data_IF_015649982844
#
_entry.id   IF_015649982844
#
_cell.length_a   1.000
_cell.length_b   1.000
_cell.length_c   1.000
_cell.angle_alpha   90.00
_cell.angle_beta   90.00
_cell.angle_gamma   90.00
#
_symmetry.space_group_name_H-M   'P 1'
#
loop_
_entity.id
_entity.type
_entity.pdbx_description
1 polymer ?
#
# COMPACT_ATOMS: atom_id res chain seq x y z
N UNK A 1 -33.34 -23.79 6.99
CA UNK A 1 -32.95 -22.02 6.61
C UNK A 1 -31.85 -21.84 5.98
N UNK A 2 -31.53 -21.86 4.45
CA UNK A 2 -30.46 -21.52 4.02
C UNK A 2 -30.51 -20.15 4.22
N UNK A 3 -29.23 -19.83 4.46
CA UNK A 3 -28.40 -18.83 4.57
C UNK A 3 -28.54 -18.01 3.03
N UNK A 4 -28.95 -17.20 2.61
CA UNK A 4 -28.63 -16.80 1.36
C UNK A 4 -27.49 -15.89 0.96
N UNK A 5 -27.09 -16.38 0.19
CA UNK A 5 -25.24 -16.32 0.39
C UNK A 5 -25.58 -14.23 0.14
N UNK A 6 -24.91 -13.49 0.58
CA UNK A 6 -24.65 -12.02 0.77
C UNK A 6 -23.80 -12.05 -0.93
N UNK A 7 -24.07 -11.88 -1.43
CA UNK A 7 -23.49 -11.20 -3.20
C UNK A 7 -22.24 -10.36 -2.56
N UNK A 8 -20.88 -11.46 -2.95
CA UNK A 8 -19.10 -10.75 -2.55
C UNK A 8 -19.38 -9.50 -3.15
N UNK A 9 -19.11 -8.88 -3.16
CA UNK A 9 -18.70 -7.42 -3.95
C UNK A 9 -17.33 -8.02 -4.71
N UNK A 10 -16.69 -7.08 -5.67
CA UNK A 10 -15.49 -7.38 -6.62
C UNK A 10 -14.50 -7.29 -5.63
N UNK A 11 -12.98 -8.26 -6.10
CA UNK A 11 -12.07 -7.99 -5.28
C UNK A 11 -11.17 -7.05 -5.80
N UNK A 12 -10.70 -6.32 -4.88
CA UNK A 12 -10.02 -4.98 -5.01
C UNK A 12 -8.72 -5.62 -5.04
N UNK A 13 -7.73 -4.92 -6.17
CA UNK A 13 -6.47 -5.32 -6.09
C UNK A 13 -5.58 -3.78 -5.59
N UNK A 14 -5.02 -4.20 -4.44
CA UNK A 14 -3.93 -3.67 -3.37
C UNK A 14 -2.73 -3.47 -3.68
N UNK A 15 -1.98 -3.13 -4.54
CA UNK A 15 -0.45 -3.32 -3.83
C UNK A 15 0.30 -1.87 -3.44
N UNK A 16 0.69 -2.91 -2.48
CA UNK A 16 1.88 -1.60 -1.71
C UNK A 16 2.96 -1.86 -1.64
N UNK A 17 3.52 -0.75 -2.55
CA UNK A 17 5.42 -0.55 -2.61
C UNK A 17 6.01 0.50 -1.61
N UNK A 18 6.78 -0.47 -0.45
CA UNK A 18 7.83 -0.11 0.43
C UNK A 18 8.90 0.11 -0.16
N UNK A 19 10.06 1.54 0.10
CA UNK A 19 10.82 1.55 -0.20
C UNK A 19 11.99 1.88 0.97
N UNK A 20 12.79 0.84 1.51
CA UNK A 20 13.64 0.98 2.61
C UNK A 20 14.97 1.40 2.06
N UNK A 21 15.62 2.00 3.06
CA UNK A 21 16.94 2.10 2.86
C UNK A 21 17.66 1.40 3.80
N UNK A 22 19.01 1.30 3.86
CA UNK A 22 19.77 0.85 4.64
C UNK A 22 21.31 1.60 5.18
N UNK A 23 21.86 1.12 5.75
CA UNK A 23 22.98 1.65 6.25
C UNK A 23 24.02 1.70 4.82
N UNK A 24 24.30 0.19 4.52
CA UNK A 24 24.61 -0.35 3.57
C UNK A 24 24.80 -0.04 2.32
N UNK A 25 23.91 1.37 2.19
CA UNK A 25 23.08 1.57 0.52
C UNK A 25 24.25 2.09 0.10
N UNK A 26 24.31 2.82 -1.38
CA UNK A 26 24.90 3.51 -1.98
C UNK A 26 24.30 5.31 -1.64
N UNK A 27 25.22 6.24 -1.63
CA UNK A 27 24.71 7.49 -1.20
C UNK A 27 24.14 8.37 -2.75
N UNK A 28 24.21 7.22 -3.64
CA UNK A 28 23.15 7.91 -5.18
C UNK A 28 21.70 7.16 -4.84
N UNK A 29 21.18 8.02 -5.97
CA UNK A 29 19.83 7.00 -6.60
C UNK A 29 20.07 5.84 -7.08
N UNK A 30 20.67 5.30 -7.31
CA UNK A 30 21.03 4.13 -8.47
C UNK A 30 20.02 2.70 -7.41
N UNK A 31 19.49 3.34 -6.35
CA UNK A 31 18.33 2.39 -5.70
C UNK A 31 16.90 2.00 -6.14
N UNK A 32 16.63 3.58 -6.70
CA UNK A 32 15.42 3.89 -7.55
C UNK A 32 15.43 3.62 -9.14
N UNK A 33 16.44 3.29 -9.52
CA UNK A 33 17.23 3.02 -10.75
C UNK A 33 17.26 1.25 -11.23
N UNK A 34 16.74 0.37 -12.16
CA UNK A 34 16.58 -0.85 -12.64
C UNK A 34 16.42 -1.78 -11.91
N UNK A 35 16.82 -3.25 -11.88
CA UNK A 35 16.52 -4.23 -11.77
C UNK A 35 16.66 -4.56 -10.11
N UNK A 36 17.69 -4.11 -9.67
CA UNK A 36 18.10 -4.45 -7.98
C UNK A 36 16.90 -3.42 -7.16
N UNK A 37 15.97 -2.87 -7.24
CA UNK A 37 15.44 -1.62 -6.46
C UNK A 37 15.48 -2.50 -4.80
N UNK A 38 15.12 -2.16 -3.77
CA UNK A 38 15.32 -2.52 -2.32
C UNK A 38 14.09 -1.99 -1.99
N UNK A 39 13.03 -3.06 -2.85
CA UNK A 39 11.41 -2.37 -2.19
C UNK A 39 10.97 -3.64 -1.88
N UNK A 40 9.73 -3.47 -1.15
CA UNK A 40 9.10 -4.61 -0.66
C UNK A 40 7.44 -4.60 -1.35
N UNK A 41 7.21 -5.32 -1.90
CA UNK A 41 5.78 -5.51 -3.27
C UNK A 41 5.01 -6.65 -1.99
N UNK A 42 3.75 -5.66 -1.86
CA UNK A 42 2.77 -6.64 -0.99
C UNK A 42 1.88 -6.52 -1.28
N UNK A 43 0.93 -7.73 -2.09
CA UNK A 43 -0.03 -7.88 -2.63
C UNK A 43 -1.45 -7.92 -1.64
N UNK A 44 -2.09 -7.55 -1.90
CA UNK A 44 -3.88 -7.30 -1.17
C UNK A 44 -5.02 -7.87 -1.94
N UNK A 45 -5.54 -8.68 -1.53
CA UNK A 45 -6.82 -8.88 -2.49
C UNK A 45 -8.14 -8.96 -1.93
N UNK A 46 -8.30 -7.40 -0.46
CA UNK A 46 -9.55 -7.44 0.11
C UNK A 46 -10.73 -7.73 -0.45
N UNK A 47 -12.10 -8.16 0.02
CA UNK A 47 -13.20 -7.97 -1.62
C UNK A 47 -13.80 -7.11 -0.69
N UNK A 48 -14.41 -6.12 -1.68
CA UNK A 48 -15.26 -4.88 -1.52
C UNK A 48 -16.56 -4.97 -0.97
N UNK A 49 -17.25 -4.87 -0.28
CA UNK A 49 -18.38 -5.06 0.39
C UNK A 49 -19.95 -4.63 -0.91
N UNK A 50 -20.79 -5.48 -1.17
CA UNK A 50 -21.47 -5.46 -1.98
C UNK A 50 -22.47 -3.96 -1.86
N UNK A 51 -22.21 -3.61 -0.91
CA UNK A 51 -23.23 -2.87 -0.73
C UNK A 51 -22.73 -0.92 -0.92
N UNK A 52 -21.28 -1.18 -1.08
CA UNK A 52 -20.74 0.43 -1.69
C UNK A 52 -19.95 -0.07 -3.40
N UNK A 53 -20.24 -1.31 -3.72
CA UNK A 53 -19.64 -1.68 -5.05
C UNK A 53 -19.99 -1.11 -6.48
N UNK A 54 -21.21 -0.30 -6.20
CA UNK A 54 -21.64 0.27 -7.09
C UNK A 54 -21.41 2.10 -7.42
N UNK A 55 -20.64 2.31 -6.23
CA UNK A 55 -20.41 4.37 -5.86
C UNK A 55 -19.01 4.32 -5.82
N UNK A 56 -18.38 4.50 -6.95
CA UNK A 56 -17.32 4.68 -7.13
C UNK A 56 -16.48 5.32 -5.82
N UNK A 57 -17.01 6.64 -5.16
CA UNK A 57 -16.93 7.96 -4.14
C UNK A 57 -16.77 6.69 -2.76
N UNK A 58 -17.37 6.03 -2.73
CA UNK A 58 -18.03 5.26 -1.52
C UNK A 58 -16.72 3.63 -1.57
N UNK A 59 -16.42 3.37 -2.69
CA UNK A 59 -15.09 2.60 -3.05
C UNK A 59 -13.75 3.49 -2.45
N UNK A 60 -13.49 4.46 -3.20
CA UNK A 60 -12.45 5.24 -2.84
C UNK A 60 -12.25 5.54 -0.98
N UNK A 61 -13.59 5.79 -0.83
CA UNK A 61 -13.41 6.30 0.69
C UNK A 61 -13.13 4.72 1.33
N UNK A 62 -14.21 4.10 0.95
CA UNK A 62 -13.44 2.52 2.10
C UNK A 62 -12.02 1.74 1.61
N UNK A 63 -11.49 2.22 0.20
CA UNK A 63 -10.42 1.66 0.37
C UNK A 63 -9.59 2.73 0.67
N UNK A 64 -9.40 4.03 0.77
CA UNK A 64 -8.19 4.69 1.67
C UNK A 64 -8.88 4.58 3.15
N UNK A 65 -9.69 4.09 3.61
CA UNK A 65 -9.88 3.22 5.07
C UNK A 65 -9.19 2.05 5.63
N UNK A 66 -8.56 1.26 4.55
CA UNK A 66 -8.25 0.18 4.43
C UNK A 66 -6.78 0.44 4.19
N UNK A 67 -6.56 1.11 3.57
CA UNK A 67 -4.82 1.50 3.36
C UNK A 67 -4.41 2.25 4.85
N UNK A 68 -5.30 3.62 5.10
CA UNK A 68 -4.90 3.71 6.55
C UNK A 68 -4.68 2.56 7.99
N UNK A 69 -5.39 1.83 8.36
CA UNK A 69 -5.44 0.67 8.88
C UNK A 69 -3.90 -0.26 8.69
N UNK A 70 -3.99 -0.19 6.78
CA UNK A 70 -2.44 -1.70 6.76
C UNK A 70 -1.42 -0.74 6.84
N UNK A 71 -1.49 0.30 6.67
CA UNK A 71 0.06 1.28 6.91
C UNK A 71 0.78 1.23 8.18
N UNK A 72 -0.09 1.71 9.04
CA UNK A 72 0.71 0.83 10.50
C UNK A 72 0.83 -0.39 10.55
N UNK A 73 0.74 -1.22 10.31
CA UNK A 73 0.92 -2.91 10.34
C UNK A 73 2.38 -2.54 9.14
N UNK A 74 2.24 -2.27 8.03
CA UNK A 74 3.35 -2.14 7.53
C UNK A 74 4.86 -1.27 7.50
N UNK A 75 3.85 -0.35 8.24
CA UNK A 75 5.18 0.57 8.44
C UNK A 75 5.98 -0.07 10.19
N UNK A 76 5.48 -0.34 10.28
CA UNK A 76 5.63 -1.35 12.39
C UNK A 76 5.77 -3.38 11.71
N UNK A 77 5.85 -3.55 10.63
CA UNK A 77 6.66 -4.99 10.41
C UNK A 77 8.07 -4.96 10.23
N UNK A 78 8.38 -3.97 10.41
CA UNK A 78 10.45 -3.95 10.19
C UNK A 78 10.77 -2.68 11.00
N UNK A 79 12.49 -2.66 10.98
CA UNK A 79 12.87 -2.14 11.55
C UNK A 79 13.54 -1.22 10.11
N UNK A 80 12.86 -0.60 9.55
CA UNK A 80 13.08 0.41 8.59
C UNK A 80 13.89 1.53 8.98
N UNK A 81 14.94 1.66 8.41
CA UNK A 81 15.91 2.84 8.66
C UNK A 81 16.26 3.87 7.62
N UNK A 82 15.93 5.22 7.86
CA UNK A 82 15.66 6.67 7.13
C UNK A 82 17.27 6.77 6.26
N UNK A 83 16.57 6.95 4.84
CA UNK A 83 17.52 7.14 3.89
C UNK A 83 19.23 8.01 4.11
N UNK A 84 18.66 9.14 4.77
CA UNK A 84 19.76 10.57 5.15
C UNK A 84 20.71 10.07 6.21
N UNK A 85 19.91 9.25 7.38
CA UNK A 85 20.48 9.62 9.19
C UNK A 85 21.01 8.15 9.15
N UNK A 86 20.24 6.70 8.85
CA UNK A 86 20.90 5.64 8.80
C UNK A 86 20.08 5.63 10.48
N UNK A 87 19.17 6.28 11.09
CA UNK A 87 18.37 5.65 12.27
C UNK A 87 16.87 5.34 11.82
N UNK A 88 16.32 4.61 12.82
CA UNK A 88 15.13 4.34 12.52
C UNK A 88 13.89 4.91 11.91
N UNK A 89 13.17 4.90 10.89
CA UNK A 89 12.32 5.75 10.15
C UNK A 89 11.14 6.41 11.29
N UNK A 90 11.30 7.31 11.37
CA UNK A 90 10.01 7.57 12.14
C UNK A 90 8.88 8.54 11.17
N UNK A 91 9.33 8.68 9.99
CA UNK A 91 8.09 9.47 8.96
C UNK A 91 7.77 8.43 8.15
N UNK A 92 6.96 8.18 7.58
CA UNK A 92 6.40 7.79 6.30
C UNK A 92 5.45 8.71 5.09
N UNK A 93 6.04 9.04 4.34
CA UNK A 93 5.31 9.59 2.94
C UNK A 93 5.01 8.75 2.08
N UNK A 94 3.38 9.12 1.95
CA UNK A 94 2.57 7.83 0.85
C UNK A 94 2.15 8.73 0.07
N UNK A 95 2.24 8.31 -1.06
CA UNK A 95 1.69 7.89 -2.25
C UNK A 95 0.83 7.17 -3.00
N UNK A 96 -0.62 7.60 -3.00
CA UNK A 96 -1.82 6.58 -3.32
C UNK A 96 -2.14 7.25 -5.12
N UNK A 97 -2.14 6.20 -5.94
CA UNK A 97 -2.82 6.25 -6.79
C UNK A 97 -3.67 5.08 -6.92
N UNK A 98 -5.13 5.76 -7.34
CA UNK A 98 -5.97 4.54 -7.35
C UNK A 98 -6.77 4.55 -9.07
N UNK A 99 -7.80 3.76 -9.46
CA UNK A 99 -8.21 3.43 -10.61
C UNK A 99 -9.42 2.37 -9.65
N UNK A 100 -10.54 3.16 -9.82
CA UNK A 100 -11.54 2.84 -9.02
C UNK A 100 -12.51 2.50 -10.14
N UNK A 101 -12.25 2.48 -11.16
CA UNK A 101 -13.58 2.05 -12.46
C UNK A 101 -12.59 1.40 -13.21
N UNK A 102 -11.90 0.37 -12.93
CA UNK A 102 -11.10 -0.54 -13.64
C UNK A 102 -12.19 -1.82 -13.00
N UNK A 103 -12.10 -3.31 -13.64
CA UNK A 103 -12.62 -4.37 -13.36
C UNK A 103 -11.46 -5.19 -13.33
N UNK A 104 -10.99 -5.87 -12.92
CA UNK A 104 -10.87 -5.43 -11.07
C UNK A 104 -10.62 -4.08 -10.77
N UNK A 105 -11.54 -3.26 -9.79
CA UNK A 105 -11.04 -1.83 -9.07
C UNK A 105 -9.46 -2.18 -8.27
N UNK A 106 -8.76 -0.88 -8.75
CA UNK A 106 -6.80 -1.59 -8.40
C UNK A 106 -6.53 -0.15 -7.36
N UNK A 107 -5.96 0.13 -6.86
CA UNK A 107 -4.92 0.68 -5.86
C UNK A 107 -3.05 0.63 -5.73
N UNK A 108 -2.49 1.22 -6.08
CA UNK A 108 -1.21 1.30 -5.61
C UNK A 108 -0.55 2.00 -4.40
N UNK A 109 -0.17 1.62 -3.57
CA UNK A 109 0.52 2.80 -2.60
C UNK A 109 1.90 2.69 -2.79
N UNK A 110 2.40 3.96 -2.80
CA UNK A 110 3.87 4.13 -2.88
C UNK A 110 4.54 4.45 -1.34
N UNK A 111 5.17 3.91 -0.14
CA UNK A 111 5.97 4.56 0.55
C UNK A 111 7.15 4.67 0.69
N UNK A 112 7.46 5.58 1.08
CA UNK A 112 8.42 6.40 1.13
C UNK A 112 8.99 6.73 2.82
N UNK A 113 9.71 6.14 3.33
CA UNK A 113 10.12 5.92 4.91
C UNK A 113 11.23 6.69 5.12
N UNK A 114 11.31 8.02 4.87
CA UNK A 114 12.35 9.45 5.19
C UNK A 114 11.88 10.44 5.89
N UNK A 115 12.33 9.99 7.59
CA UNK A 115 13.17 10.93 8.09
C UNK A 115 13.23 10.70 9.56
N UNK A 116 14.56 10.91 9.77
CA UNK A 116 14.97 11.61 11.15
C UNK A 116 14.18 13.18 11.42
#
# INVERSE_FOLDING_TARGET
MAEKGAAQGPIFELLVIAYGSSATDPPDDSRFTGEGQRRVEIKFAPVIPAAIAGNLRRMQDWASDVVQDLMSEVKHSNQWHCEFCDKLARESHMCILSWMHLTPPSMTVYVCLELC
#
